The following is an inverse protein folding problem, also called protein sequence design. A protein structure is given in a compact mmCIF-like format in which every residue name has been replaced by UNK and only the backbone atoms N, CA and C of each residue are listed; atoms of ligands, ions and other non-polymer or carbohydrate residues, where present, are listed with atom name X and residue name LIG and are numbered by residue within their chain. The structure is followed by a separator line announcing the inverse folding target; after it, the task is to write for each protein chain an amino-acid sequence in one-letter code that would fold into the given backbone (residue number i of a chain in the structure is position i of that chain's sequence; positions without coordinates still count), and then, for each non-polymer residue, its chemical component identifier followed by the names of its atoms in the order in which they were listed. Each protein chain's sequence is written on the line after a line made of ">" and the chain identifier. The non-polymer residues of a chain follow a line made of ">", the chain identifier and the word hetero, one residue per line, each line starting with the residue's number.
data_IF_816674865932
#
_entry.id   IF_816674865932
#
_cell.length_a   1.000
_cell.length_b   1.000
_cell.length_c   1.000
_cell.angle_alpha   90.00
_cell.angle_beta   90.00
_cell.angle_gamma   90.00
#
_symmetry.space_group_name_H-M   'P 1'
#
loop_
_entity.id
_entity.type
_entity.pdbx_description
1 polymer ?
#
# COMPACT_ATOMS: atom_id res chain seq x y z
N UNK A 1 18.05 -21.41 31.43
CA UNK A 1 15.99 -21.58 30.58
C UNK A 1 16.98 -20.23 29.38
N UNK A 2 16.28 -21.12 28.54
CA UNK A 2 16.66 -21.28 27.12
C UNK A 2 15.32 -20.95 26.28
N UNK A 3 14.45 -19.35 26.18
CA UNK A 3 13.56 -19.03 25.28
C UNK A 3 13.78 -19.38 24.04
N UNK A 4 13.06 -20.62 23.83
CA UNK A 4 12.91 -21.01 22.18
C UNK A 4 11.89 -20.25 21.62
N UNK A 5 12.13 -18.77 21.18
CA UNK A 5 11.14 -18.25 20.13
C UNK A 5 10.08 -19.25 18.89
N UNK A 6 8.94 -18.79 18.91
CA UNK A 6 8.60 -19.82 18.33
C UNK A 6 8.38 -19.63 16.59
N UNK A 7 8.87 -20.47 15.96
CA UNK A 7 8.96 -20.65 14.57
C UNK A 7 7.98 -19.69 13.91
N UNK A 8 8.14 -18.62 13.17
CA UNK A 8 7.63 -17.82 12.32
C UNK A 8 7.11 -18.38 11.41
N UNK A 9 6.32 -18.84 11.04
CA UNK A 9 5.38 -19.92 10.26
C UNK A 9 4.59 -18.74 9.27
N UNK A 10 5.19 -18.26 8.51
CA UNK A 10 5.11 -17.10 7.52
C UNK A 10 6.08 -18.12 6.20
N UNK A 11 5.07 -19.58 5.61
CA UNK A 11 5.05 -19.69 4.60
C UNK A 11 3.99 -19.31 4.12
N UNK A 12 3.89 -18.20 2.98
CA UNK A 12 3.12 -17.85 2.67
C UNK A 12 2.18 -18.71 0.79
N UNK A 13 1.42 -19.17 0.68
CA UNK A 13 1.00 -19.42 -0.47
C UNK A 13 2.03 -19.09 -1.80
N UNK A 14 2.38 -19.52 -2.52
CA UNK A 14 3.18 -19.54 -4.12
C UNK A 14 2.33 -19.05 -5.02
N UNK A 15 1.08 -19.15 -4.79
CA UNK A 15 0.14 -18.59 -6.17
C UNK A 15 -0.95 -17.78 -5.17
N UNK A 16 -1.25 -16.58 -6.36
CA UNK A 16 -1.76 -15.28 -5.50
C UNK A 16 -3.07 -15.11 -5.90
N UNK A 17 -3.61 -16.58 -6.07
CA UNK A 17 -5.61 -15.82 -6.23
C UNK A 17 -5.98 -17.04 -4.71
N UNK A 18 -5.86 -15.92 -4.05
CA UNK A 18 -6.85 -16.73 -2.91
C UNK A 18 -8.23 -16.37 -2.46
N UNK A 19 -9.00 -17.06 -3.57
CA UNK A 19 -10.53 -17.16 -2.69
C UNK A 19 -10.61 -18.30 -1.77
N UNK A 20 -9.67 -19.11 -1.41
CA UNK A 20 -9.37 -20.12 -0.60
C UNK A 20 -8.76 -20.19 1.02
N UNK A 21 -8.36 -19.16 1.04
CA UNK A 21 -7.38 -18.75 2.72
C UNK A 21 -7.99 -17.41 3.05
N UNK A 22 -8.80 -18.09 3.84
CA UNK A 22 -9.65 -16.88 5.12
C UNK A 22 -8.36 -15.98 5.54
N UNK A 23 -7.59 -15.50 5.27
CA UNK A 23 -6.78 -14.34 5.95
C UNK A 23 -7.62 -13.58 6.42
N UNK A 24 -7.49 -12.75 7.43
CA UNK A 24 -8.30 -11.45 7.79
C UNK A 24 -8.20 -10.56 6.69
N UNK A 25 -6.57 -10.14 6.79
CA UNK A 25 -6.31 -9.12 5.71
C UNK A 25 -5.53 -9.67 4.50
N UNK A 26 -6.12 -8.59 3.54
CA UNK A 26 -5.34 -8.78 2.19
C UNK A 26 -4.68 -7.64 1.54
N UNK A 27 -3.89 -7.52 1.01
CA UNK A 27 -3.39 -6.77 0.29
C UNK A 27 -4.15 -6.62 -1.39
N UNK A 28 -4.10 -4.81 -1.47
CA UNK A 28 -4.66 -4.49 -2.62
C UNK A 28 -4.50 -2.87 -3.21
N UNK A 29 -4.83 -2.85 -4.17
CA UNK A 29 -4.58 -1.58 -4.61
C UNK A 29 -5.56 -0.71 -5.07
N UNK A 30 -5.51 0.25 -4.42
CA UNK A 30 -6.64 1.65 -4.53
C UNK A 30 -5.95 2.28 -5.69
N UNK A 31 -6.66 2.92 -6.40
CA UNK A 31 -6.29 3.94 -7.55
C UNK A 31 -7.25 5.36 -7.04
N UNK A 32 -6.14 6.10 -6.89
CA UNK A 32 -6.09 7.20 -6.22
C UNK A 32 -5.85 8.47 -6.89
N UNK A 33 -6.30 10.06 -6.78
CA UNK A 33 -6.46 11.14 -7.52
C UNK A 33 -4.94 11.38 -7.68
N UNK A 34 -4.58 12.08 -8.58
CA UNK A 34 -3.62 12.62 -8.82
C UNK A 34 -2.84 13.09 -7.83
N UNK A 35 -1.22 12.64 -7.16
CA UNK A 35 -0.67 13.61 -6.74
C UNK A 35 -1.43 13.71 -4.73
N UNK A 36 -2.26 12.78 -4.76
CA UNK A 36 -3.01 12.70 -3.31
C UNK A 36 -2.36 11.28 -2.58
N UNK A 37 -1.55 10.48 -3.40
CA UNK A 37 -0.71 9.14 -2.57
C UNK A 37 -0.46 8.91 -1.22
N UNK A 38 0.85 10.57 -0.80
CA UNK A 38 1.39 10.65 -0.01
C UNK A 38 -0.02 10.78 0.82
N UNK A 39 -0.97 11.71 0.76
CA UNK A 39 -1.87 12.18 1.34
C UNK A 39 -2.56 10.97 2.01
N UNK A 40 -3.43 10.40 1.04
CA UNK A 40 -4.09 9.28 1.25
C UNK A 40 -3.39 8.20 2.46
N UNK A 41 -1.58 7.83 1.95
CA UNK A 41 -1.22 7.14 2.87
C UNK A 41 -1.02 7.32 4.44
N UNK A 42 -0.34 9.09 4.56
CA UNK A 42 -0.98 9.60 5.90
C UNK A 42 -1.98 9.59 6.00
N UNK A 43 -3.23 9.45 6.09
CA UNK A 43 -4.78 9.29 6.23
C UNK A 43 -5.15 7.96 7.01
N UNK A 44 -4.51 6.68 6.16
CA UNK A 44 -4.74 5.41 6.59
C UNK A 44 -3.94 5.34 8.04
N UNK A 45 -2.63 5.69 7.63
CA UNK A 45 -1.73 5.67 9.11
C UNK A 45 -2.33 5.91 9.70
N UNK A 46 -3.29 7.07 9.98
CA UNK A 46 -3.92 7.81 11.44
C UNK A 46 -4.77 7.01 11.36
N UNK A 47 -5.58 5.98 10.71
CA UNK A 47 -7.15 5.28 10.87
C UNK A 47 -6.11 3.73 11.33
N UNK A 48 -5.23 3.50 11.51
CA UNK A 48 -4.15 2.43 11.82
C UNK A 48 -4.63 1.48 10.60
N UNK A 49 -4.71 2.02 9.39
CA UNK A 49 -4.41 0.83 8.61
C UNK A 49 -3.24 1.23 7.65
N UNK A 50 -2.67 0.02 7.38
CA UNK A 50 -1.39 -0.25 7.16
C UNK A 50 -1.28 0.36 5.36
N UNK A 51 -0.12 1.03 4.99
CA UNK A 51 -0.17 1.28 3.85
C UNK A 51 0.95 1.73 2.65
N UNK A 52 1.60 1.31 1.49
CA UNK A 52 2.33 1.53 1.41
C UNK A 52 1.76 2.42 -0.28
N UNK A 53 3.08 3.46 -0.33
CA UNK A 53 2.88 4.25 -1.53
C UNK A 53 4.63 4.15 -2.42
N UNK A 54 4.40 3.68 -3.59
CA UNK A 54 5.54 3.20 -4.08
C UNK A 54 6.91 4.44 -4.73
N UNK A 55 7.49 5.17 -3.77
CA UNK A 55 8.50 5.90 -4.10
C UNK A 55 9.77 5.50 -4.49
N UNK A 56 10.25 6.28 -5.48
CA UNK A 56 11.58 6.21 -5.93
C UNK A 56 12.59 7.85 -5.64
N UNK A 57 13.86 7.26 -5.11
CA UNK A 57 14.72 8.49 -5.20
C UNK A 57 15.40 9.00 -6.88
N UNK A 58 15.37 9.99 -6.86
CA UNK A 58 15.65 10.80 -8.22
C UNK A 58 16.38 11.87 -8.54
N UNK A 59 17.57 12.08 -8.83
CA UNK A 59 18.13 13.72 -9.25
C UNK A 59 17.73 14.27 -10.12
N UNK A 60 17.18 15.69 -9.53
CA UNK A 60 16.66 16.55 -10.43
C UNK A 60 17.62 17.74 -10.66
N UNK A 61 18.35 17.45 -12.19
CA UNK A 61 19.24 19.02 -11.89
C UNK A 61 18.30 20.10 -12.76
N UNK A 62 18.78 21.00 -11.45
CA UNK A 62 17.65 22.19 -12.21
C UNK A 62 19.03 23.23 -12.70
N UNK A 63 18.38 24.35 -13.14
CA UNK A 63 19.59 25.37 -13.78
C UNK A 63 20.85 25.61 -12.80
N UNK A 64 20.75 26.08 -11.64
CA UNK A 64 21.69 26.11 -10.46
C UNK A 64 22.02 24.73 -9.71
N UNK A 65 21.28 23.92 -9.91
CA UNK A 65 21.60 23.04 -9.18
C UNK A 65 21.03 21.14 -8.93
N UNK A 66 21.84 20.38 -8.35
CA UNK A 66 21.14 18.83 -8.08
C UNK A 66 20.85 18.32 -7.03
N UNK A 67 19.58 17.55 -7.00
CA UNK A 67 19.25 17.54 -5.50
C UNK A 67 18.46 16.28 -6.07
N UNK A 68 18.44 15.41 -4.87
CA UNK A 68 17.56 14.13 -4.92
C UNK A 68 16.43 14.38 -4.47
N UNK A 69 15.26 14.04 -4.97
CA UNK A 69 14.06 14.20 -4.85
C UNK A 69 13.31 12.94 -5.18
N UNK A 70 12.37 12.74 -4.07
CA UNK A 70 11.64 11.48 -3.86
C UNK A 70 10.07 11.65 -4.53
N UNK A 71 10.20 10.74 -5.81
CA UNK A 71 8.85 11.20 -6.91
C UNK A 71 8.25 9.50 -6.74
N UNK A 72 7.32 9.73 -7.23
CA UNK A 72 6.24 8.49 -6.93
C UNK A 72 6.57 7.74 -7.94
N UNK A 73 7.00 6.20 -7.91
CA UNK A 73 7.01 5.45 -9.05
C UNK A 73 6.19 4.73 -9.82
N UNK A 74 4.71 4.47 -9.32
CA UNK A 74 3.65 4.25 -9.63
C UNK A 74 2.49 5.63 -9.24
N UNK A 75 2.32 6.26 -10.31
CA UNK A 75 1.83 7.12 -10.00
C UNK A 75 0.24 6.50 -9.66
N UNK A 76 -0.97 7.32 -8.63
CA UNK A 76 -1.90 6.96 -8.41
C UNK A 76 -2.54 5.60 -7.91
N UNK A 77 -1.45 4.96 -7.83
CA UNK A 77 -1.46 3.35 -7.13
C UNK A 77 -0.86 4.04 -5.64
N UNK A 78 -2.11 3.08 -4.35
CA UNK A 78 -1.20 2.93 -2.71
C UNK A 78 -2.22 1.46 -3.30
N UNK A 79 -1.28 0.68 -2.31
CA UNK A 79 -1.44 -0.20 -1.79
C UNK A 79 -1.73 -0.39 -0.18
N UNK A 80 -2.87 -0.98 -0.21
CA UNK A 80 -3.23 -1.06 1.11
C UNK A 80 -3.58 -2.59 1.74
N UNK A 81 -3.02 -3.01 3.33
CA UNK A 81 -3.31 -3.89 3.79
C UNK A 81 -4.66 -4.04 4.52
N UNK A 82 -5.27 -4.62 4.02
CA UNK A 82 -6.97 -4.03 4.48
C UNK A 82 -7.95 -5.66 5.03
N UNK A 83 -8.77 -5.48 5.95
CA UNK A 83 -10.08 -6.70 5.89
C UNK A 83 -10.88 -6.08 5.24
N UNK A 84 -11.83 -6.90 5.20
CA UNK A 84 -13.15 -6.57 4.03
C UNK A 84 -13.88 -5.29 4.84
N UNK A 85 -13.49 -5.29 6.30
CA UNK A 85 -14.51 -3.97 6.67
C UNK A 85 -14.02 -2.83 5.95
N UNK A 86 -12.40 -2.82 6.62
CA UNK A 86 -11.53 -1.80 6.21
C UNK A 86 -11.77 -1.15 4.49
N UNK A 87 -11.60 -2.74 3.45
CA UNK A 87 -11.82 -2.12 2.45
C UNK A 87 -12.62 -1.07 2.10
N UNK A 88 -13.83 -1.21 2.76
CA UNK A 88 -15.07 -0.31 1.94
C UNK A 88 -14.83 1.09 2.21
N UNK A 89 -14.01 0.93 3.72
CA UNK A 89 -13.40 2.26 4.60
C UNK A 89 -12.91 3.25 3.91
N UNK A 90 -11.55 2.49 3.48
CA UNK A 90 -10.78 2.84 2.37
C UNK A 90 -11.70 3.61 0.91
N UNK A 91 -12.50 2.85 0.30
CA UNK A 91 -13.37 3.61 -1.09
C UNK A 91 -14.63 4.34 -0.22
N UNK A 92 -14.50 4.77 0.75
CA UNK A 92 -15.36 6.04 1.22
C UNK A 92 -14.51 7.38 0.91
N UNK A 93 -13.52 7.20 0.76
CA UNK A 93 -12.62 8.37 0.46
C UNK A 93 -12.92 8.83 -0.69
N UNK A 94 -13.28 10.11 -0.81
CA UNK A 94 -13.38 10.50 -2.23
C UNK A 94 -12.01 10.73 -2.89
N UNK A 95 -11.35 10.44 -2.42
CA UNK A 95 -9.91 10.88 -3.39
C UNK A 95 -9.53 9.36 -3.95
N UNK A 96 -9.78 7.99 -3.22
CA UNK A 96 -9.61 6.72 -3.55
C UNK A 96 -11.09 6.83 -4.93
N UNK A 97 -10.65 6.00 -6.33
CA UNK A 97 -11.35 5.62 -6.92
C UNK A 97 -12.11 4.45 -7.48
N UNK A 98 -11.02 3.23 -6.62
CA UNK A 98 -11.83 1.82 -7.06
C UNK A 98 -10.23 1.44 -6.83
N UNK A 99 -10.78 -0.07 -6.64
CA UNK A 99 -9.49 -1.11 -6.71
C UNK A 99 -8.87 -1.58 -7.68
N UNK A 100 -8.06 -1.94 -7.92
CA UNK A 100 -7.15 -2.89 -9.30
C UNK A 100 -8.31 -4.18 -9.31
N UNK A 101 -8.44 -4.22 -9.86
CA UNK A 101 -9.25 -6.16 -10.15
C UNK A 101 -8.45 -6.48 -11.35
N UNK A 102 -7.68 -8.05 -11.47
CA UNK A 102 -7.70 -8.72 -12.65
C UNK A 102 -9.05 -9.19 -13.35
N UNK A 103 -9.15 -8.63 -14.34
CA UNK A 103 -10.09 -9.13 -15.36
C UNK A 103 -9.89 -10.72 -15.75
#
# INVERSE_FOLDING_TARGET
>A
MILTKPKSVNAGPISGTGEGVAHSKRWYVALVRMHHEKKVSERLSKMGIDSFVPVQQQIHQWSDRRKMVDTVLLPMMVFVHVNPKERMEVLSFSTVSRYMVMR
#
